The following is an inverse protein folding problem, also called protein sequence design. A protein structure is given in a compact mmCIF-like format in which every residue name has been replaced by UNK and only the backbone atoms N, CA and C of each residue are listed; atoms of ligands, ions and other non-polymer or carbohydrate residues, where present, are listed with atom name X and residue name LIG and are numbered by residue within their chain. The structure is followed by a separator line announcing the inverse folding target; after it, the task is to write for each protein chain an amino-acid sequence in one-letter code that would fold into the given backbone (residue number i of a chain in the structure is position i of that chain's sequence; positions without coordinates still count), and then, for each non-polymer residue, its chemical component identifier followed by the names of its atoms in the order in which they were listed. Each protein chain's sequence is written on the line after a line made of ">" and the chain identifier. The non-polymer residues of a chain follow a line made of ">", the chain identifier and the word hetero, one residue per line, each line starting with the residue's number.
data_IF_278973690721
#
_entry.id   IF_278973690721
#
_cell.length_a   1.000
_cell.length_b   1.000
_cell.length_c   1.000
_cell.angle_alpha   90.00
_cell.angle_beta   90.00
_cell.angle_gamma   90.00
#
_symmetry.space_group_name_H-M   'P 1'
#
loop_
_entity.id
_entity.type
_entity.pdbx_description
1 polymer ?
#
# COMPACT_ATOMS: atom_id res chain seq x y z
N UNK A 1 15.74 6.03 -9.22
CA UNK A 1 15.31 4.69 -8.36
C UNK A 1 14.95 5.10 -7.32
N UNK A 2 13.45 5.24 -6.71
CA UNK A 2 13.48 5.94 -5.40
C UNK A 2 13.86 5.30 -4.18
N UNK A 3 14.13 5.86 -3.11
CA UNK A 3 14.83 5.23 -1.71
C UNK A 3 13.23 5.78 -0.56
N UNK A 4 13.40 4.88 0.18
CA UNK A 4 12.19 5.68 1.25
C UNK A 4 13.22 4.70 2.36
N UNK A 5 13.44 5.22 3.54
CA UNK A 5 13.94 5.25 4.79
C UNK A 5 12.91 5.40 5.80
N UNK A 6 12.64 4.23 6.66
CA UNK A 6 11.60 3.99 7.52
C UNK A 6 12.00 4.00 8.37
N UNK A 7 11.96 4.57 9.78
CA UNK A 7 12.22 4.61 11.08
C UNK A 7 11.28 3.82 11.89
N UNK A 8 11.93 2.37 12.53
CA UNK A 8 10.69 1.59 13.02
C UNK A 8 11.51 1.42 14.26
N UNK A 9 10.47 0.56 15.55
CA UNK A 9 11.59 0.27 16.66
C UNK A 9 12.75 -0.61 17.03
N UNK A 10 13.05 -1.02 15.72
CA UNK A 10 14.26 -2.31 15.92
C UNK A 10 15.00 -1.28 14.92
N UNK A 11 15.19 -0.06 14.62
CA UNK A 11 16.10 0.61 13.97
C UNK A 11 15.55 1.04 12.12
N UNK A 12 16.17 1.31 11.74
CA UNK A 12 16.37 1.81 10.35
C UNK A 12 15.92 0.93 9.56
N UNK A 13 14.99 0.88 8.44
CA UNK A 13 14.51 0.19 7.14
C UNK A 13 14.48 0.69 5.74
N UNK A 14 15.60 0.53 4.78
CA UNK A 14 15.40 1.29 3.72
C UNK A 14 14.63 -0.01 2.75
N UNK A 15 14.08 0.53 1.95
CA UNK A 15 13.23 -0.18 0.68
C UNK A 15 13.71 0.83 -0.52
N UNK A 16 13.52 -0.09 -1.05
CA UNK A 16 14.43 -0.17 -2.55
C UNK A 16 13.36 0.01 -3.49
N UNK A 17 13.40 0.46 -4.68
CA UNK A 17 11.98 0.59 -5.67
C UNK A 17 10.91 1.03 -5.47
N UNK A 18 10.59 1.55 -4.37
CA UNK A 18 9.14 1.96 -4.13
C UNK A 18 8.10 3.25 -5.11
N UNK A 19 7.30 2.47 -5.58
CA UNK A 19 6.60 3.24 -6.06
C UNK A 19 5.28 4.45 -5.58
N UNK A 20 5.73 5.53 -5.29
CA UNK A 20 5.13 6.74 -4.43
C UNK A 20 3.55 6.95 -4.95
N UNK A 21 2.41 6.62 -4.47
CA UNK A 21 1.26 6.85 -4.91
C UNK A 21 0.42 7.90 -3.95
N UNK A 22 0.49 9.01 -4.57
CA UNK A 22 0.01 10.24 -3.77
C UNK A 22 -1.41 10.13 -3.63
N UNK A 23 -2.26 9.43 -4.21
CA UNK A 23 -2.89 9.19 -3.39
C UNK A 23 -3.50 7.91 -2.23
N UNK A 24 -2.21 7.53 -2.11
CA UNK A 24 -2.56 6.64 -1.14
C UNK A 24 -1.67 7.33 0.67
N UNK A 25 -1.55 8.25 0.87
CA UNK A 25 -1.13 9.06 1.77
C UNK A 25 -1.90 8.73 2.87
N UNK A 26 -2.29 7.77 3.33
CA UNK A 26 -2.99 7.05 4.38
C UNK A 26 -2.27 6.07 4.47
N UNK A 27 -1.31 5.60 5.07
CA UNK A 27 -0.79 4.77 5.95
C UNK A 27 -0.43 3.55 5.32
N UNK A 28 1.19 3.36 4.98
CA UNK A 28 1.46 1.89 4.65
C UNK A 28 1.62 1.19 5.89
N UNK A 29 1.26 1.25 7.16
CA UNK A 29 1.17 1.14 8.62
C UNK A 29 -0.29 -0.11 8.71
N UNK A 30 -1.34 0.27 7.86
CA UNK A 30 -2.37 -0.13 7.37
C UNK A 30 -2.64 -1.52 6.49
N UNK A 31 -1.54 -1.87 5.83
CA UNK A 31 -1.45 -2.83 4.92
C UNK A 31 -1.58 -4.34 5.83
N UNK A 32 -0.84 -3.89 6.72
CA UNK A 32 -0.93 -5.72 7.79
C UNK A 32 -2.06 -5.85 8.15
N UNK A 33 -2.92 -4.56 8.53
CA UNK A 33 -4.28 -5.09 9.33
C UNK A 33 -5.37 -4.96 8.30
N UNK A 34 -4.98 -4.57 6.80
CA UNK A 34 -5.92 -5.02 5.89
C UNK A 34 -5.83 -6.54 5.43
N UNK A 35 -4.50 -7.03 5.48
CA UNK A 35 -4.38 -8.52 5.65
C UNK A 35 -4.22 -9.50 6.48
N UNK A 36 -4.57 -9.09 7.53
CA UNK A 36 -5.19 -9.76 8.92
C UNK A 36 -6.50 -9.38 8.90
N UNK A 37 -6.99 -9.23 8.08
CA UNK A 37 -8.87 -8.58 7.81
C UNK A 37 -9.66 -9.49 6.62
N UNK A 38 -8.18 -10.04 6.30
CA UNK A 38 -8.56 -11.30 4.82
C UNK A 38 -8.99 -10.60 3.53
N UNK A 39 -8.62 -9.30 3.58
CA UNK A 39 -8.23 -8.04 2.64
C UNK A 39 -7.63 -8.78 1.80
N UNK A 40 -7.55 -7.86 0.17
CA UNK A 40 -6.88 -8.58 -0.90
C UNK A 40 -6.37 -6.73 -0.89
N UNK A 41 -5.14 -6.57 -1.31
CA UNK A 41 -4.49 -5.41 -2.04
C UNK A 41 -3.89 -5.97 -3.51
N UNK A 42 -4.70 -5.46 -4.60
CA UNK A 42 -3.87 -5.75 -6.10
C UNK A 42 -3.82 -4.36 -6.80
N UNK A 43 -2.17 -4.20 -7.07
CA UNK A 43 -1.99 -3.51 -7.64
C UNK A 43 -1.82 -3.72 -9.01
N UNK A 44 -2.23 -3.04 -9.77
CA UNK A 44 -2.78 -2.84 -11.42
C UNK A 44 -2.31 -1.72 -12.32
N UNK A 45 -1.26 -1.16 -12.75
CA UNK A 45 -1.13 -0.25 -13.55
C UNK A 45 -1.01 0.82 -12.26
N UNK A 46 -1.22 1.99 -12.31
CA UNK A 46 -1.52 3.26 -11.89
C UNK A 46 -2.66 3.01 -10.25
N UNK A 47 -3.20 2.14 -10.72
CA UNK A 47 -4.50 1.59 -9.68
C UNK A 47 -4.15 1.06 -8.46
N UNK A 48 -4.65 1.33 -7.63
CA UNK A 48 -4.25 0.40 -5.72
C UNK A 48 -5.81 -0.11 -5.61
N UNK A 49 -6.12 -0.84 -5.66
CA UNK A 49 -7.41 -1.84 -5.44
C UNK A 49 -7.82 -2.62 -4.33
N UNK A 50 -8.26 -2.32 -3.42
CA UNK A 50 -8.42 -3.26 -2.20
C UNK A 50 -9.77 -3.96 -2.36
N UNK A 51 -9.84 -5.70 -1.53
CA UNK A 51 -10.71 -6.20 -1.78
C UNK A 51 -10.84 -7.01 -0.75
N UNK A 52 -12.78 -6.98 -0.27
CA UNK A 52 -12.93 -8.25 0.76
C UNK A 52 -12.51 -9.09 0.48
N UNK A 53 -12.54 -10.50 1.54
CA UNK A 53 -12.45 -11.73 1.28
C UNK A 53 -13.22 -12.51 0.51
N UNK A 54 -14.84 -11.88 0.13
CA UNK A 54 -15.62 -12.21 -0.88
C UNK A 54 -15.02 -11.72 -1.94
N UNK A 55 -13.92 -11.24 -2.48
CA UNK A 55 -13.48 -10.64 -3.86
C UNK A 55 -14.36 -9.35 -4.62
N UNK A 56 -14.78 -8.68 -3.48
CA UNK A 56 -15.67 -7.32 -3.68
C UNK A 56 -14.76 -6.22 -3.49
N UNK A 57 -14.62 -5.15 -4.33
CA UNK A 57 -13.79 -4.02 -4.35
C UNK A 57 -14.22 -3.14 -3.43
N UNK A 58 -13.90 -2.49 -2.09
CA UNK A 58 -14.20 -1.92 -1.29
C UNK A 58 -13.35 -0.41 -1.23
N UNK A 59 -12.13 -0.62 -2.24
CA UNK A 59 -11.17 0.91 -2.24
C UNK A 59 -10.86 0.64 -3.46
N UNK A 60 -10.77 1.67 -4.24
CA UNK A 60 -10.13 2.27 -5.35
C UNK A 60 -9.38 3.25 -5.24
N UNK A 61 -8.29 3.53 -5.29
CA UNK A 61 -7.08 4.63 -5.46
C UNK A 61 -6.79 4.68 -6.50
N UNK A 62 -6.76 5.82 -7.47
CA UNK A 62 -5.98 5.92 -8.64
C UNK A 62 -4.82 6.96 -8.81
N UNK A 63 -3.65 6.72 -9.09
CA UNK A 63 -2.63 7.85 -8.90
C UNK A 63 -2.54 8.41 -10.17
N UNK A 64 -2.64 10.02 -10.26
CA UNK A 64 -3.21 10.65 -11.22
C UNK A 64 -1.62 10.93 -11.56
N UNK A 65 -1.01 11.38 -12.41
CA UNK A 65 0.52 11.40 -12.72
C UNK A 65 0.45 12.85 -12.81
#
# INVERSE_FOLDING_TARGET
>A
MDLVKIMTRIGDVVIRDVLYVPGLAANLLSIDEIIKKHNKIIFDGNDCNILNPDSELIIKATNKD
#
